data_IF_191588022243
#
_entry.id   IF_191588022243
#
_cell.length_a   1.000
_cell.length_b   1.000
_cell.length_c   1.000
_cell.angle_alpha   90.00
_cell.angle_beta   90.00
_cell.angle_gamma   90.00
#
_symmetry.space_group_name_H-M   'P 1'
#
loop_
_entity.id
_entity.type
_entity.pdbx_description
1 polymer ?
#
# COMPACT_ATOMS: atom_id res chain seq x y z
N UNK A 1 -60.70 -32.67 14.86
CA UNK A 1 -59.69 -32.59 13.66
C UNK A 1 -59.27 -31.01 13.79
N UNK A 2 -58.01 -30.78 14.05
CA UNK A 2 -56.12 -30.23 13.30
C UNK A 2 -55.98 -29.34 14.78
N UNK A 3 -55.13 -29.71 15.58
CA UNK A 3 -54.60 -28.93 16.09
C UNK A 3 -53.26 -27.88 14.71
N UNK A 4 -53.44 -27.05 14.53
CA UNK A 4 -52.26 -26.13 14.00
C UNK A 4 -51.69 -25.56 15.19
N UNK A 5 -49.93 -26.11 15.54
CA UNK A 5 -49.08 -25.61 16.19
C UNK A 5 -47.90 -24.77 15.30
N UNK A 6 -47.81 -23.40 16.41
CA UNK A 6 -47.09 -22.35 15.53
C UNK A 6 -45.38 -22.39 16.27
N UNK A 7 -44.65 -23.27 15.83
CA UNK A 7 -43.27 -23.40 15.82
C UNK A 7 -42.38 -22.08 15.31
N UNK A 8 -42.77 -21.10 16.14
CA UNK A 8 -41.39 -20.01 16.01
C UNK A 8 -39.94 -20.20 16.05
N UNK A 9 -39.23 -20.80 15.48
CA UNK A 9 -37.39 -21.14 15.25
C UNK A 9 -37.18 -19.84 15.19
N UNK A 10 -36.87 -18.90 16.74
CA UNK A 10 -35.50 -18.68 17.28
C UNK A 10 -34.20 -19.00 16.75
N UNK A 11 -33.80 -18.81 15.39
CA UNK A 11 -32.00 -19.03 15.73
C UNK A 11 -31.48 -18.17 16.38
N UNK A 12 -31.60 -18.80 17.40
CA UNK A 12 -30.40 -17.94 18.17
C UNK A 12 -29.21 -18.39 17.78
N UNK A 13 -28.58 -16.93 17.30
CA UNK A 13 -27.49 -17.20 17.12
C UNK A 13 -26.11 -16.84 18.02
N UNK A 14 -25.46 -17.85 18.71
CA UNK A 14 -24.46 -18.37 19.92
C UNK A 14 -23.55 -17.20 19.04
N UNK A 15 -23.43 -16.14 19.90
CA UNK A 15 -21.79 -15.73 19.33
C UNK A 15 -21.25 -15.76 20.96
N UNK A 16 -20.30 -16.90 20.49
CA UNK A 16 -19.45 -17.35 21.93
C UNK A 16 -18.27 -16.08 21.94
N UNK A 17 -18.98 -15.62 23.49
CA UNK A 17 -17.99 -14.35 24.09
C UNK A 17 -17.45 -14.90 24.75
N UNK A 18 -16.15 -15.46 24.36
CA UNK A 18 -14.69 -15.84 25.23
C UNK A 18 -14.35 -14.76 26.13
N UNK A 19 -14.55 -15.31 27.58
CA UNK A 19 -14.10 -14.27 28.54
C UNK A 19 -12.63 -13.51 28.80
N UNK A 20 -11.83 -14.02 27.63
CA UNK A 20 -10.89 -12.95 27.52
C UNK A 20 -10.44 -12.37 26.96
N UNK A 21 -11.79 -11.64 26.10
CA UNK A 21 -11.88 -11.17 24.82
C UNK A 21 -11.43 -9.19 25.63
N UNK A 22 -11.27 -8.89 26.62
CA UNK A 22 -10.72 -7.76 27.36
C UNK A 22 -9.51 -7.09 26.97
N UNK A 23 -8.89 -7.77 27.08
CA UNK A 23 -6.93 -7.56 26.93
C UNK A 23 -6.87 -7.85 25.35
N UNK A 24 -7.26 -9.03 24.28
CA UNK A 24 -7.43 -8.69 22.89
C UNK A 24 -8.07 -8.18 22.42
N UNK A 25 -9.22 -7.58 22.95
CA UNK A 25 -10.24 -6.58 22.10
C UNK A 25 -9.45 -5.14 21.31
N UNK A 26 -8.27 -4.78 21.68
CA UNK A 26 -7.65 -3.67 20.60
C UNK A 26 -7.22 -4.18 19.75
N UNK A 27 -6.72 -5.67 19.39
CA UNK A 27 -5.91 -6.04 18.44
C UNK A 27 -6.81 -6.70 17.41
N UNK A 28 -8.03 -6.88 17.66
CA UNK A 28 -9.11 -7.58 17.06
C UNK A 28 -9.89 -6.61 16.23
N UNK A 29 -10.16 -5.49 16.98
CA UNK A 29 -10.82 -4.07 16.58
C UNK A 29 -9.66 -2.96 15.84
N UNK A 30 -8.14 -3.16 15.40
CA UNK A 30 -7.84 -2.73 15.11
C UNK A 30 -7.09 -3.15 13.66
N UNK A 31 -7.78 -4.43 13.47
CA UNK A 31 -7.25 -5.74 12.08
C UNK A 31 -8.67 -5.67 11.75
N UNK A 32 -10.09 -5.27 12.41
CA UNK A 32 -10.96 -5.04 11.65
C UNK A 32 -11.17 -3.92 11.14
N UNK A 33 -10.59 -2.63 11.91
CA UNK A 33 -10.73 -1.57 11.19
C UNK A 33 -9.86 -1.15 10.09
N UNK A 34 -8.78 -2.32 9.96
CA UNK A 34 -7.59 -1.80 8.36
C UNK A 34 -8.64 -2.45 7.45
N UNK A 35 -9.41 -3.75 7.67
CA UNK A 35 -10.17 -4.36 6.41
C UNK A 35 -11.27 -3.53 6.56
N UNK A 36 -11.66 -2.83 7.32
CA UNK A 36 -12.93 -1.74 6.58
C UNK A 36 -12.33 -0.89 5.81
N UNK A 37 -11.34 -0.59 6.15
CA UNK A 37 -10.68 0.34 5.55
C UNK A 37 -10.13 0.15 4.12
N UNK A 38 -9.68 -0.54 3.55
CA UNK A 38 -9.36 -1.30 2.24
C UNK A 38 -10.75 -1.34 2.02
N UNK A 39 -11.69 -1.65 1.99
CA UNK A 39 -13.30 -0.96 1.48
C UNK A 39 -13.56 0.23 1.25
N UNK A 40 -13.20 0.93 2.02
CA UNK A 40 -13.57 2.29 1.75
C UNK A 40 -12.57 2.89 1.03
N UNK A 41 -11.27 2.39 0.88
CA UNK A 41 -10.19 2.92 0.11
C UNK A 41 -10.97 2.12 -1.51
N UNK A 42 -11.32 1.26 -1.87
CA UNK A 42 -11.87 0.84 -3.15
C UNK A 42 -12.72 1.16 -3.62
N UNK A 43 -13.83 1.59 -2.64
CA UNK A 43 -15.16 2.83 -2.86
C UNK A 43 -15.05 3.87 -3.48
N UNK A 44 -13.60 4.74 -3.42
CA UNK A 44 -13.37 6.22 -3.63
C UNK A 44 -12.11 6.22 -3.86
N UNK A 45 -11.08 5.37 -3.97
CA UNK A 45 -9.76 5.86 -4.55
C UNK A 45 -9.29 4.49 -5.65
N UNK A 46 -9.41 3.41 -5.80
CA UNK A 46 -9.19 2.47 -6.37
C UNK A 46 -10.33 1.20 -6.44
N UNK A 47 -11.18 1.10 -7.39
CA UNK A 47 -12.22 0.32 -7.12
C UNK A 47 -11.92 -1.60 -6.76
N UNK A 48 -10.49 -1.89 -7.60
CA UNK A 48 -10.55 -3.55 -7.66
C UNK A 48 -10.07 -3.75 -6.05
N UNK A 49 -9.63 -2.42 -5.61
CA UNK A 49 -8.80 -2.75 -4.60
C UNK A 49 -9.23 -4.40 -3.51
N UNK A 50 -10.30 -4.20 -2.78
CA UNK A 50 -11.19 -4.65 -2.22
C UNK A 50 -11.59 -6.20 -3.00
N UNK A 51 -11.36 -6.40 -4.34
CA UNK A 51 -11.33 -7.69 -4.75
C UNK A 51 -11.25 -8.85 -4.54
N UNK A 52 -12.12 -9.90 -3.95
CA UNK A 52 -11.54 -10.78 -3.46
C UNK A 52 -10.27 -12.14 -3.82
N UNK A 53 -10.03 -11.71 -5.52
CA UNK A 53 -9.15 -12.23 -5.75
C UNK A 53 -7.49 -11.76 -5.81
N UNK A 54 -7.78 -10.19 -5.31
CA UNK A 54 -6.12 -9.42 -4.81
C UNK A 54 -6.34 -9.50 -3.36
N UNK A 55 -7.12 -9.75 -2.87
CA UNK A 55 -6.97 -10.44 -0.94
C UNK A 55 -5.69 -10.75 -0.67
N UNK A 56 -5.05 -10.17 0.26
CA UNK A 56 -4.39 -10.92 0.75
C UNK A 56 -4.15 -11.74 2.56
N UNK A 57 -3.92 -11.95 3.43
CA UNK A 57 -3.57 -12.26 4.56
C UNK A 57 -2.79 -11.04 4.91
N UNK A 58 -3.25 -10.87 6.14
CA UNK A 58 -2.43 -9.99 7.47
C UNK A 58 -2.25 -10.97 8.56
N UNK A 59 -0.72 -10.52 8.51
CA UNK A 59 -0.01 -10.65 9.79
C UNK A 59 0.46 -9.85 11.02
N UNK A 60 -0.27 -10.04 11.47
CA UNK A 60 -0.24 -8.75 13.01
C UNK A 60 1.08 -9.19 13.83
N UNK A 61 1.77 -8.71 14.56
CA UNK A 61 2.98 -8.96 15.12
C UNK A 61 2.21 -8.32 16.65
N UNK A 62 2.80 -8.80 17.67
CA UNK A 62 2.91 -8.28 18.95
C UNK A 62 4.67 -8.76 18.85
N UNK A 63 4.59 -8.24 20.61
CA UNK A 63 6.50 -8.50 21.57
C UNK A 63 6.34 -10.27 21.36
N UNK A 64 4.85 -10.78 21.75
CA UNK A 64 5.06 -12.21 22.18
C UNK A 64 4.16 -13.28 20.93
N UNK A 65 3.37 -12.16 19.82
CA UNK A 65 1.99 -13.56 19.29
C UNK A 65 2.22 -12.79 17.76
N UNK A 66 2.07 -13.78 17.03
CA UNK A 66 1.33 -13.28 15.81
C UNK A 66 -0.04 -13.64 15.82
N UNK A 67 -0.78 -12.82 15.44
CA UNK A 67 -2.53 -12.35 14.96
C UNK A 67 -2.83 -12.60 13.50
N UNK A 68 -3.22 -13.78 12.71
CA UNK A 68 -3.44 -13.88 11.47
C UNK A 68 -4.86 -13.46 10.91
N UNK A 69 -4.89 -12.41 9.78
CA UNK A 69 -6.41 -12.56 9.28
C UNK A 69 -6.37 -13.23 8.21
N UNK A 70 -7.37 -13.83 8.04
CA UNK A 70 -7.43 -14.64 6.99
C UNK A 70 -6.40 -15.82 6.14
N UNK A 71 -5.69 -16.07 7.16
CA UNK A 71 -4.72 -17.00 6.45
C UNK A 71 -5.00 -18.27 5.48
N UNK A 72 -3.94 -18.78 4.63
CA UNK A 72 -4.33 -19.55 3.66
C UNK A 72 -3.88 -20.65 4.27
N UNK A 73 -4.50 -22.08 3.71
CA UNK A 73 -3.97 -23.42 3.96
C UNK A 73 -2.59 -23.43 4.47
N UNK A 74 -1.94 -23.30 3.69
CA UNK A 74 -0.52 -23.54 3.77
C UNK A 74 -0.01 -23.04 5.05
N UNK A 75 -0.29 -21.31 5.27
CA UNK A 75 0.36 -21.02 6.67
C UNK A 75 -0.26 -21.85 7.76
N UNK A 76 -1.63 -22.36 7.64
CA UNK A 76 -1.98 -22.49 8.80
C UNK A 76 -1.38 -24.28 9.35
N UNK A 77 -0.54 -24.80 8.13
CA UNK A 77 -0.01 -26.10 8.06
C UNK A 77 1.17 -25.95 8.41
N UNK A 78 1.96 -24.96 8.73
CA UNK A 78 3.51 -24.38 8.95
C UNK A 78 3.26 -23.93 10.25
N UNK A 79 2.42 -23.19 10.51
CA UNK A 79 2.46 -22.30 12.21
C UNK A 79 1.20 -23.13 12.61
N UNK A 80 1.53 -23.68 14.17
CA UNK A 80 0.72 -24.20 14.89
C UNK A 80 -0.53 -23.09 15.62
N UNK A 81 -1.72 -22.58 14.92
CA UNK A 81 -2.62 -21.68 15.07
C UNK A 81 -4.28 -21.75 15.52
N UNK A 82 -4.13 -21.15 16.52
CA UNK A 82 -5.34 -21.13 17.06
C UNK A 82 -7.19 -20.44 16.53
N UNK A 83 -7.91 -20.56 15.94
CA UNK A 83 -9.06 -19.40 15.84
C UNK A 83 -9.61 -18.78 17.70
N UNK A 84 -9.29 -17.45 17.51
CA UNK A 84 -9.33 -16.54 18.38
C UNK A 84 -10.59 -15.68 18.45
N UNK A 85 -10.37 -14.88 16.57
CA UNK A 85 -11.90 -14.04 16.77
C UNK A 85 -12.75 -14.53 15.03
N UNK A 86 -13.88 -14.11 15.17
CA UNK A 86 -14.38 -14.66 13.82
C UNK A 86 -15.93 -13.18 13.90
N UNK A 87 -15.86 -12.44 12.32
CA UNK A 87 -16.79 -12.16 12.02
C UNK A 87 -17.27 -12.66 10.28
N UNK A 88 -18.03 -11.78 10.13
CA UNK A 88 -18.54 -11.92 8.58
C UNK A 88 -17.27 -11.88 7.97
N UNK A 89 -16.59 -10.77 7.98
CA UNK A 89 -15.49 -10.47 6.97
C UNK A 89 -13.91 -11.47 7.09
N UNK A 90 -14.07 -11.66 8.71
CA UNK A 90 -12.41 -11.63 8.97
C UNK A 90 -12.36 -13.11 10.16
N UNK A 91 -11.52 -13.90 10.23
CA UNK A 91 -10.91 -14.84 10.50
C UNK A 91 -10.12 -14.81 11.20
N UNK A 92 -9.35 -14.03 12.40
CA UNK A 92 -8.31 -14.12 13.28
C UNK A 92 -8.19 -15.33 14.13
N UNK A 93 -6.23 -15.65 13.74
CA UNK A 93 -6.11 -17.19 14.38
C UNK A 93 -5.26 -16.27 14.83
N UNK A 94 -4.60 -16.95 16.05
CA UNK A 94 -3.45 -16.59 17.05
C UNK A 94 -2.26 -17.92 17.46
N UNK A 95 -1.39 -17.17 17.00
CA UNK A 95 0.25 -18.23 17.25
C UNK A 95 0.41 -18.15 18.99
N UNK A 96 1.13 -19.09 19.55
CA UNK A 96 1.60 -19.22 20.89
C UNK A 96 2.57 -18.53 20.48
N UNK A 97 3.90 -17.97 20.02
CA UNK A 97 5.03 -17.37 19.55
C UNK A 97 4.66 -16.45 18.15
N UNK A 98 5.34 -15.82 18.12
CA UNK A 98 5.71 -14.97 16.68
C UNK A 98 6.34 -15.91 15.74
N UNK A 99 6.30 -15.60 14.43
CA UNK A 99 6.32 -17.07 13.82
C UNK A 99 7.83 -16.28 12.76
N UNK A 100 8.47 -15.29 13.43
CA UNK A 100 9.61 -14.98 13.00
C UNK A 100 10.07 -13.97 14.22
N UNK A 101 11.66 -14.20 14.34
CA UNK A 101 12.52 -13.08 14.83
C UNK A 101 12.86 -11.69 15.02
N UNK A 102 12.29 -11.22 13.62
CA UNK A 102 12.36 -10.09 13.21
C UNK A 102 11.79 -9.40 14.77
N UNK A 103 12.56 -8.14 15.05
CA UNK A 103 11.72 -7.10 16.04
C UNK A 103 10.92 -6.25 15.37
N UNK A 104 10.82 -6.05 13.88
CA UNK A 104 9.82 -5.14 13.77
C UNK A 104 9.38 -5.78 12.21
N UNK A 105 8.01 -5.36 11.68
CA UNK A 105 7.59 -5.64 10.66
C UNK A 105 6.70 -4.07 10.23
N UNK A 106 6.90 -4.00 8.57
CA UNK A 106 5.91 -2.80 8.08
C UNK A 106 6.22 -2.98 6.53
N UNK A 107 5.50 -4.08 6.22
CA UNK A 107 5.88 -4.79 4.50
C UNK A 107 5.10 -6.03 3.92
N UNK A 108 4.65 -5.62 2.81
CA UNK A 108 4.49 -7.19 2.23
C UNK A 108 5.60 -7.56 2.09
N UNK A 109 5.57 -8.95 2.80
CA UNK A 109 6.43 -10.08 2.29
C UNK A 109 5.74 -11.11 1.43
N UNK A 110 7.17 -11.59 1.11
CA UNK A 110 6.58 -12.40 -0.68
C UNK A 110 7.92 -13.22 -0.86
N UNK A 111 7.85 -14.75 -1.16
CA UNK A 111 9.10 -15.57 -1.33
C UNK A 111 8.99 -15.35 -2.39
N UNK A 112 10.13 -15.20 -3.91
CA UNK A 112 10.02 -15.24 -5.20
C UNK A 112 11.50 -16.32 -5.43
N UNK A 113 11.34 -16.81 -6.97
CA UNK A 113 12.72 -17.61 -7.00
C UNK A 113 12.47 -18.99 -7.16
N UNK A 114 13.28 -19.71 -7.34
CA UNK A 114 13.77 -20.99 -6.97
C UNK A 114 11.78 -21.13 -6.19
N UNK A 115 11.51 -22.38 -6.36
CA UNK A 115 10.55 -23.46 -5.45
C UNK A 115 10.71 -23.86 -4.65
N UNK A 116 10.10 -23.05 -3.74
CA UNK A 116 9.97 -23.69 -2.03
C UNK A 116 8.63 -24.13 -1.27
N UNK A 117 9.13 -24.75 0.36
CA UNK A 117 7.93 -24.32 0.82
C UNK A 117 7.16 -23.64 1.48
N UNK A 118 8.05 -22.80 1.45
CA UNK A 118 7.90 -21.44 1.71
C UNK A 118 6.39 -21.41 2.01
N UNK A 119 5.57 -20.95 3.44
CA UNK A 119 4.06 -20.49 3.47
C UNK A 119 3.53 -18.86 2.36
N UNK A 120 4.92 -18.25 2.50
CA UNK A 120 4.59 -17.58 1.42
C UNK A 120 5.27 -17.13 -0.08
N UNK A 121 5.75 -18.37 -0.66
CA UNK A 121 6.28 -18.31 -2.21
C UNK A 121 4.77 -18.18 -2.98
N UNK A 122 5.39 -17.67 -3.52
CA UNK A 122 4.22 -16.41 -4.97
C UNK A 122 2.89 -16.19 -3.92
N UNK A 123 2.94 -16.22 -2.65
CA UNK A 123 1.69 -15.79 -1.64
C UNK A 123 2.05 -14.22 -0.77
N UNK A 124 1.62 -13.57 -1.57
CA UNK A 124 2.06 -12.38 -0.39
C UNK A 124 1.43 -12.13 0.92
N UNK A 125 1.75 -11.86 1.68
CA UNK A 125 1.42 -11.80 3.25
C UNK A 125 1.71 -9.92 3.49
N UNK A 126 0.62 -9.44 3.97
CA UNK A 126 0.95 -8.31 4.63
C UNK A 126 1.08 -8.12 5.87
N UNK A 127 2.44 -7.87 6.41
CA UNK A 127 3.09 -7.83 8.01
C UNK A 127 2.94 -6.89 8.45
N UNK A 128 2.39 -6.49 9.51
CA UNK A 128 2.62 -5.11 10.85
C UNK A 128 2.83 -5.72 11.95
N UNK A 129 4.03 -4.83 12.24
CA UNK A 129 4.18 -5.06 13.93
C UNK A 129 2.85 -3.96 14.20
N UNK A 130 2.62 -4.43 15.64
CA UNK A 130 1.74 -3.49 16.46
C UNK A 130 2.02 -2.00 16.22
N UNK A 131 0.98 -1.43 16.67
CA UNK A 131 0.89 0.09 16.87
C UNK A 131 2.08 0.45 17.67
N UNK A 132 1.91 -0.54 19.15
CA UNK A 132 3.45 0.04 20.06
C UNK A 132 4.30 -0.57 19.79
N UNK A 133 4.69 -1.25 18.65
CA UNK A 133 6.11 -1.90 18.53
C UNK A 133 6.51 -0.47 17.37
N UNK A 134 5.41 -0.08 16.83
CA UNK A 134 5.50 0.69 15.87
C UNK A 134 6.22 2.04 16.19
N UNK A 135 5.47 2.44 17.15
CA UNK A 135 5.92 3.88 17.58
C UNK A 135 6.97 3.91 18.72
N UNK A 136 7.69 2.61 19.06
CA UNK A 136 9.10 2.60 19.39
C UNK A 136 10.26 2.19 18.32
N UNK A 137 9.54 1.78 17.19
CA UNK A 137 10.71 2.12 16.05
C UNK A 137 10.54 3.38 15.25
N UNK A 138 9.60 3.77 15.16
CA UNK A 138 9.05 4.97 14.16
C UNK A 138 8.63 5.86 14.87
N UNK A 139 9.19 6.87 16.06
CA UNK A 139 8.61 7.90 16.73
C UNK A 139 7.50 8.80 16.84
N UNK A 140 7.79 9.04 15.24
CA UNK A 140 6.78 9.81 14.46
C UNK A 140 5.86 9.75 14.14
N UNK A 141 5.34 8.12 14.23
CA UNK A 141 4.04 7.21 13.78
C UNK A 141 3.24 7.26 15.43
N UNK A 142 2.19 8.47 15.12
CA UNK A 142 2.01 9.53 16.81
C UNK A 142 0.47 8.91 17.07
N UNK A 143 -0.54 8.08 16.40
CA UNK A 143 -1.36 7.59 16.16
C UNK A 143 -2.14 6.40 15.52
N UNK A 144 -2.46 5.87 16.03
CA UNK A 144 -3.24 4.48 15.34
C UNK A 144 -3.38 4.88 13.83
N UNK A 145 -4.38 6.04 13.19
CA UNK A 145 -4.61 6.78 12.57
C UNK A 145 -3.69 6.37 11.38
N UNK A 146 -2.45 7.26 11.83
CA UNK A 146 -1.03 7.38 10.90
C UNK A 146 -0.32 5.62 10.68
N UNK A 147 -0.26 4.78 11.74
CA UNK A 147 -0.03 3.67 11.67
C UNK A 147 -0.94 2.56 10.85
N UNK A 148 -2.26 3.17 10.39
CA UNK A 148 -3.24 2.12 9.56
C UNK A 148 -2.40 2.69 8.30
N UNK A 149 -2.53 3.90 8.02
CA UNK A 149 -2.05 4.76 6.51
C UNK A 149 -0.43 3.80 5.96
N UNK A 150 0.45 3.39 6.89
CA UNK A 150 1.77 2.46 6.53
C UNK A 150 1.13 1.28 6.35
N UNK A 151 -0.27 0.53 6.91
CA UNK A 151 -0.69 -0.93 6.57
C UNK A 151 -1.23 -0.70 5.06
N UNK A 152 -1.96 0.63 4.92
CA UNK A 152 -2.42 0.46 3.92
C UNK A 152 -1.94 0.90 2.64
N UNK A 153 -0.34 1.54 2.77
CA UNK A 153 0.98 1.71 1.62
C UNK A 153 1.17 -0.17 1.63
N UNK A 154 1.37 -0.81 2.31
CA UNK A 154 1.67 -2.21 2.46
C UNK A 154 0.96 -3.17 1.67
N UNK A 155 0.09 -2.91 2.61
CA UNK A 155 -1.30 -3.80 1.68
C UNK A 155 -1.35 -3.60 0.29
N UNK A 156 -1.24 -2.49 -0.23
CA UNK A 156 -1.37 -2.13 -2.02
C UNK A 156 -0.14 -2.76 -2.48
N UNK A 157 0.89 -3.04 -2.25
CA UNK A 157 2.24 -3.64 -2.70
C UNK A 157 1.91 -5.16 -2.84
N UNK A 158 1.10 -5.38 -1.68
CA UNK A 158 0.21 -6.82 -1.66
C UNK A 158 -0.82 -7.25 -2.72
N UNK A 159 -2.06 -6.01 -3.51
CA UNK A 159 -2.45 -6.34 -3.98
C UNK A 159 -1.86 -5.96 -5.32
N UNK A 160 -0.99 -5.26 -5.60
CA UNK A 160 0.07 -5.36 -6.87
C UNK A 160 0.75 -6.77 -7.64
N UNK A 161 1.13 -7.01 -6.44
CA UNK A 161 1.89 -8.61 -6.94
C UNK A 161 0.82 -9.69 -6.80
N UNK A 162 -0.56 -9.88 -6.23
CA UNK A 162 -1.69 -10.84 -6.95
C UNK A 162 -1.87 -10.46 -7.83
N UNK A 163 -1.28 -9.39 -9.12
CA UNK A 163 -1.56 -9.16 -10.52
C UNK A 163 -0.41 -10.29 -10.91
N UNK A 164 -1.07 -11.33 -11.56
CA UNK A 164 -0.34 -12.30 -11.90
C UNK A 164 0.88 -11.61 -13.34
N UNK A 165 0.10 -11.28 -14.33
CA UNK A 165 1.03 -9.97 -15.01
C UNK A 165 2.15 -9.61 -14.78
N UNK A 166 1.99 -8.80 -13.77
CA UNK A 166 2.84 -8.19 -13.21
C UNK A 166 3.73 -8.59 -11.87
N UNK A 167 3.62 -9.73 -11.72
CA UNK A 167 4.40 -10.39 -10.64
C UNK A 167 5.83 -11.15 -11.25
N UNK A 168 4.79 -11.61 -12.68
CA UNK A 168 5.97 -12.75 -13.54
C UNK A 168 6.94 -11.43 -14.36
N UNK A 169 6.25 -10.22 -14.12
CA UNK A 169 7.17 -9.05 -15.15
C UNK A 169 8.04 -8.77 -13.94
N UNK A 170 7.98 -8.69 -13.06
CA UNK A 170 8.97 -8.03 -11.67
C UNK A 170 9.76 -8.96 -11.68
N UNK A 171 9.20 -10.33 -11.14
CA UNK A 171 9.97 -11.21 -11.01
C UNK A 171 11.09 -11.67 -11.49
N UNK A 172 10.79 -11.33 -13.28
CA UNK A 172 12.04 -11.89 -14.21
C UNK A 172 12.84 -10.80 -14.97
N UNK A 173 12.09 -9.43 -14.95
CA UNK A 173 12.94 -8.28 -15.13
C UNK A 173 13.63 -6.97 -13.96
N UNK A 174 13.00 -6.81 -13.03
CA UNK A 174 13.09 -6.41 -12.53
C UNK A 174 13.65 -6.78 -10.99
N UNK A 175 13.47 -7.52 -10.18
CA UNK A 175 13.83 -7.99 -8.70
C UNK A 175 15.79 -7.88 -8.75
N UNK A 176 16.35 -8.04 -10.02
CA UNK A 176 17.74 -8.26 -10.36
C UNK A 176 18.30 -6.84 -9.53
N UNK A 177 17.77 -5.99 -9.63
CA UNK A 177 18.29 -4.27 -9.64
C UNK A 177 17.24 -3.89 -8.44
N UNK A 178 17.52 -3.92 -7.07
CA UNK A 178 16.96 -3.18 -5.91
C UNK A 178 16.37 -2.05 -5.96
N UNK A 179 15.82 -1.56 -5.30
CA UNK A 179 15.72 0.18 -5.28
C UNK A 179 16.69 1.11 -4.59
N UNK A 180 17.58 0.59 -3.74
CA UNK A 180 18.57 1.20 -3.16
C UNK A 180 19.58 1.54 -4.05
N UNK A 181 19.81 0.69 -5.36
CA UNK A 181 20.76 1.15 -6.19
C UNK A 181 20.69 2.34 -6.73
N UNK A 182 19.06 2.27 -7.32
CA UNK A 182 18.73 3.46 -7.96
C UNK A 182 18.87 4.61 -7.02
N UNK A 183 18.47 4.28 -5.66
CA UNK A 183 18.69 6.01 -4.82
C UNK A 183 20.09 6.11 -4.49
N UNK A 184 20.82 4.65 -4.54
CA UNK A 184 22.34 5.39 -4.44
C UNK A 184 23.14 6.31 -5.69
N UNK A 185 22.45 5.89 -6.71
CA UNK A 185 22.91 6.74 -8.08
C UNK A 185 22.10 8.07 -8.02
N UNK A 186 21.24 8.67 -7.54
CA UNK A 186 20.54 9.57 -7.19
C UNK A 186 21.19 10.40 -6.20
N UNK A 187 21.81 9.85 -5.36
CA UNK A 187 22.33 10.49 -4.31
C UNK A 187 24.14 10.51 -4.23
N UNK A 188 24.47 9.72 -4.87
CA UNK A 188 26.04 10.01 -5.50
C UNK A 188 26.49 11.11 -7.07
N UNK A 189 25.26 10.71 -7.64
CA UNK A 189 25.44 11.95 -8.95
C UNK A 189 25.01 13.51 -9.15
N UNK A 190 25.39 14.27 -8.60
CA UNK A 190 24.82 15.44 -8.61
C UNK A 190 24.19 15.96 -9.94
N UNK A 191 24.97 15.64 -11.22
CA UNK A 191 23.99 16.43 -12.19
C UNK A 191 22.58 14.72 -12.74
N UNK A 192 22.91 13.95 -12.18
CA UNK A 192 21.24 12.50 -12.06
C UNK A 192 20.15 13.49 -10.80
N UNK A 193 20.92 13.55 -9.62
CA UNK A 193 19.86 14.52 -8.84
C UNK A 193 19.45 15.85 -9.43
N UNK A 194 20.58 16.36 -10.08
CA UNK A 194 19.58 17.91 -10.27
C UNK A 194 18.42 17.54 -11.39
N UNK A 195 18.59 16.47 -12.77
CA UNK A 195 17.57 16.41 -13.43
C UNK A 195 16.77 15.40 -12.95
N UNK A 196 16.47 14.79 -11.73
CA UNK A 196 15.37 14.32 -11.17
C UNK A 196 14.76 14.73 -10.82
N UNK A 197 15.69 16.56 -10.28
CA UNK A 197 14.70 16.97 -8.90
C UNK A 197 13.75 18.07 -9.87
N UNK A 198 14.66 18.23 -11.27
CA UNK A 198 13.79 19.45 -12.65
C UNK A 198 12.73 18.55 -13.16
N UNK A 199 12.78 17.06 -12.98
CA UNK A 199 11.75 16.36 -13.65
C UNK A 199 10.55 16.61 -12.58
N UNK A 200 10.71 16.24 -11.72
CA UNK A 200 9.96 16.64 -10.47
C UNK A 200 9.15 17.86 -10.52
N UNK A 201 9.98 18.52 -10.24
CA UNK A 201 9.22 20.41 -10.58
C UNK A 201 8.35 20.76 -11.39
N UNK A 202 8.91 20.18 -12.47
CA UNK A 202 7.81 20.02 -14.07
C UNK A 202 6.62 19.31 -13.82
N UNK A 203 6.55 18.07 -12.87
CA UNK A 203 5.35 17.71 -12.78
C UNK A 203 4.25 18.31 -11.40
N UNK A 204 5.28 18.79 -10.84
CA UNK A 204 4.36 19.93 -9.80
C UNK A 204 4.01 20.95 -10.43
N UNK A 205 4.62 21.54 -11.31
CA UNK A 205 3.82 22.67 -12.08
C UNK A 205 2.55 22.23 -12.88
N UNK A 206 2.92 20.85 -13.26
CA UNK A 206 1.85 20.41 -14.77
C UNK A 206 0.60 20.15 -13.54
N UNK A 207 0.88 20.13 -12.40
CA UNK A 207 -0.49 19.50 -11.76
C UNK A 207 -1.39 20.51 -10.90
N UNK A 208 -0.22 22.03 -10.89
CA UNK A 208 -0.96 23.48 -10.45
C UNK A 208 -1.17 24.11 -11.54
N UNK A 209 -1.13 24.10 -12.74
CA UNK A 209 -1.63 24.47 -14.06
C UNK A 209 -2.59 24.37 -14.34
N UNK A 210 -3.71 25.63 -14.74
CA UNK A 210 -4.67 25.08 -15.69
C UNK A 210 -5.25 25.13 -17.13
N UNK A 211 -3.78 25.89 -17.61
CA UNK A 211 -4.18 26.01 -19.08
C UNK A 211 -3.33 24.24 -19.53
N UNK A 212 -4.54 24.21 -20.60
CA UNK A 212 -3.70 22.87 -20.92
C UNK A 212 -2.66 22.07 -22.21
N UNK A 213 -2.89 23.60 -22.67
CA UNK A 213 -1.30 23.59 -23.56
C UNK A 213 -0.58 23.99 -23.09
N UNK A 214 -0.29 24.78 -21.77
CA UNK A 214 0.77 24.54 -21.36
C UNK A 214 1.31 23.46 -20.27
N UNK A 215 0.05 22.45 -19.87
CA UNK A 215 0.16 21.34 -19.41
C UNK A 215 0.96 20.33 -20.44
N UNK A 216 0.29 20.50 -21.33
CA UNK A 216 0.91 19.80 -22.58
C UNK A 216 2.64 20.03 -22.58
N UNK A 217 2.66 21.24 -23.01
CA UNK A 217 4.67 21.61 -22.77
C UNK A 217 5.29 21.01 -22.04
N UNK A 218 4.46 21.64 -20.47
CA UNK A 218 5.44 21.08 -19.65
C UNK A 218 5.89 19.82 -19.58
N UNK A 219 4.46 18.88 -19.97
CA UNK A 219 4.63 16.98 -19.84
C UNK A 219 5.85 16.81 -21.07
N UNK A 220 6.08 17.42 -22.30
CA UNK A 220 6.79 17.07 -22.88
C UNK A 220 8.02 17.36 -22.65
N UNK A 221 8.38 18.45 -21.57
CA UNK A 221 9.44 19.17 -21.30
C UNK A 221 10.24 18.05 -20.54
N UNK A 222 9.29 17.76 -19.42
CA UNK A 222 9.55 16.58 -18.49
C UNK A 222 9.90 15.26 -18.95
N UNK A 223 9.61 14.89 -19.97
CA UNK A 223 9.96 13.53 -21.42
C UNK A 223 11.21 14.06 -21.92
N UNK A 224 11.17 14.98 -22.53
CA UNK A 224 12.62 15.56 -23.22
C UNK A 224 14.04 15.00 -21.63
N UNK A 225 13.82 15.77 -20.75
CA UNK A 225 14.48 15.57 -19.42
C UNK A 225 15.08 14.43 -18.90
N UNK A 226 13.92 13.47 -19.20
CA UNK A 226 14.01 11.74 -18.29
C UNK A 226 14.69 11.14 -19.84
N UNK A 227 14.45 11.30 -20.75
CA UNK A 227 14.77 10.75 -22.29
C UNK A 227 16.48 10.96 -22.31
N UNK A 228 16.73 12.25 -22.21
CA UNK A 228 18.23 12.88 -21.97
C UNK A 228 18.91 12.21 -21.19
N UNK A 229 18.33 12.00 -19.44
CA UNK A 229 18.89 11.92 -18.58
C UNK A 229 19.13 9.91 -18.65
N UNK A 230 18.12 9.31 -18.97
CA UNK A 230 18.42 8.20 -19.30
C UNK A 230 19.68 7.75 -20.33
N UNK A 231 19.40 8.37 -21.07
CA UNK A 231 20.98 8.43 -22.11
C UNK A 231 21.72 8.60 -21.76
N UNK A 232 21.91 9.43 -20.95
CA UNK A 232 23.69 10.30 -19.94
C UNK A 232 23.72 9.19 -19.29
N UNK A 233 23.01 8.03 -18.46
CA UNK A 233 23.03 7.05 -17.26
C UNK A 233 23.82 5.78 -18.45
N UNK A 234 23.04 5.42 -19.67
CA UNK A 234 23.45 4.35 -20.24
C UNK A 234 24.67 5.01 -20.67
N UNK A 235 24.86 5.63 -21.25
CA UNK A 235 26.70 6.26 -21.92
C UNK A 235 27.70 6.09 -20.83
N UNK A 236 27.36 6.94 -19.59
CA UNK A 236 28.33 6.43 -18.61
C UNK A 236 28.44 5.93 -17.58
N UNK A 237 27.22 4.96 -17.71
CA UNK A 237 27.29 3.71 -16.45
C UNK A 237 27.09 2.44 -16.79
N UNK A 238 26.99 2.40 -18.42
CA UNK A 238 26.65 1.25 -19.71
C UNK A 238 25.28 0.41 -19.11
N UNK A 239 24.46 0.98 -18.32
CA UNK A 239 23.57 0.74 -17.80
C UNK A 239 21.94 1.13 -17.78
N UNK A 240 21.12 0.81 -18.43
CA UNK A 240 19.83 0.92 -19.27
C UNK A 240 18.69 1.20 -17.62
N UNK A 241 18.64 2.20 -16.89
CA UNK A 241 17.84 2.04 -15.70
C UNK A 241 16.50 1.84 -15.93
N UNK A 242 15.68 2.34 -17.26
CA UNK A 242 14.63 2.78 -17.51
C UNK A 242 13.70 1.75 -17.36
N UNK A 243 13.65 0.65 -17.31
CA UNK A 243 12.54 -0.56 -16.91
C UNK A 243 12.70 -0.07 -15.49
N UNK A 244 13.45 -0.51 -14.63
CA UNK A 244 13.83 -0.01 -13.00
C UNK A 244 12.88 1.19 -12.30
N UNK A 245 13.55 2.29 -13.01
CA UNK A 245 13.02 3.48 -12.53
C UNK A 245 11.49 3.66 -12.48
N UNK A 246 10.79 3.17 -13.95
CA UNK A 246 9.63 3.24 -14.50
C UNK A 246 8.49 2.19 -13.53
N UNK A 247 9.29 0.97 -12.95
CA UNK A 247 8.49 -0.01 -12.25
C UNK A 247 8.48 0.52 -10.80
N UNK A 248 9.92 0.86 -10.68
CA UNK A 248 9.31 1.59 -8.66
C UNK A 248 8.61 2.72 -8.24
N UNK A 249 8.76 3.87 -9.72
CA UNK A 249 8.33 5.05 -9.50
C UNK A 249 6.50 4.57 -9.57
N UNK A 250 6.17 3.52 -10.46
CA UNK A 250 4.81 3.01 -10.60
C UNK A 250 4.53 2.11 -9.26
N UNK A 251 5.10 1.61 -8.60
CA UNK A 251 5.20 0.42 -7.74
C UNK A 251 4.41 1.26 -6.36
N UNK A 252 5.88 2.19 -6.09
CA UNK A 252 5.86 3.12 -4.89
C UNK A 252 4.69 4.42 -4.59
N UNK A 253 5.14 5.00 -6.10
CA UNK A 253 3.83 6.26 -6.32
C UNK A 253 2.42 5.98 -6.15
N UNK A 254 2.11 4.48 -6.82
CA UNK A 254 0.62 4.11 -6.36
C UNK A 254 0.48 3.74 -5.15
N UNK A 255 1.58 2.96 -4.14
CA UNK A 255 1.01 2.90 -2.83
C UNK A 255 1.12 3.91 -1.72
N UNK A 256 1.94 4.97 -2.03
CA UNK A 256 2.03 6.60 -1.69
C UNK A 256 0.17 7.47 -1.83
N UNK A 257 0.11 7.20 -3.61
CA UNK A 257 -0.83 7.65 -3.48
C UNK A 257 -2.60 7.16 -2.71
N UNK A 258 -2.62 5.91 -2.34
CA UNK A 258 -3.17 5.09 -1.55
C UNK A 258 -2.81 6.09 -0.28
N UNK A 259 -1.72 5.93 0.64
CA UNK A 259 -1.54 6.64 1.99
C UNK A 259 -2.25 7.70 2.26
N UNK A 260 -1.91 8.85 0.90
CA UNK A 260 -2.22 10.38 0.54
C UNK A 260 -3.82 10.03 0.45
N UNK A 261 -4.41 8.84 -0.14
CA UNK A 261 -6.18 9.35 -0.16
C UNK A 261 -6.59 9.16 1.42
N UNK A 262 -6.34 8.35 2.01
CA UNK A 262 -7.14 8.03 2.96
C UNK A 262 -6.96 9.24 4.01
N UNK A 263 -5.65 10.31 3.94
CA UNK A 263 -5.47 11.58 4.18
C UNK A 263 -6.78 12.42 4.45
N UNK A 264 -7.54 12.64 3.10
CA UNK A 264 -8.16 13.19 2.38
C UNK A 264 -10.02 11.97 3.38
N UNK A 265 -10.16 10.87 3.36
CA UNK A 265 -10.95 9.87 3.67
C UNK A 265 -11.19 10.11 5.24
N UNK A 266 -10.20 10.79 6.11
CA UNK A 266 -9.84 10.80 7.59
C UNK A 266 -10.86 11.84 7.98
N UNK A 267 -10.48 13.00 7.04
CA UNK A 267 -10.75 14.18 7.51
C UNK A 267 -12.16 14.10 6.92
N UNK A 268 -12.87 13.21 6.56
CA UNK A 268 -14.41 13.44 6.14
C UNK A 268 -14.82 12.52 7.24
N UNK A 269 -14.64 11.67 7.87
CA UNK A 269 -14.89 9.89 8.49
C UNK A 269 -15.35 10.46 9.49
N UNK A 270 -16.08 9.48 10.09
CA UNK A 270 -16.73 9.64 11.62
C UNK A 270 -15.59 8.62 12.59
N UNK A 271 -15.32 9.14 13.75
CA UNK A 271 -15.16 8.41 14.55
C UNK A 271 -15.10 6.64 14.78
N UNK A 272 -14.17 5.99 14.75
CA UNK A 272 -14.49 4.33 15.28
C UNK A 272 -15.10 4.22 16.70
N UNK A 273 -16.41 3.65 16.63
CA UNK A 273 -16.69 3.91 18.27
C UNK A 273 -16.02 2.72 18.90
N UNK A 274 -15.70 1.06 18.17
CA UNK A 274 -14.76 0.38 18.71
C UNK A 274 -13.54 0.86 19.22
N UNK A 275 -12.65 1.47 17.85
CA UNK A 275 -11.24 1.46 18.30
C UNK A 275 -11.71 2.72 19.37
N UNK A 276 -12.55 3.66 19.15
CA UNK A 276 -12.53 4.99 20.61
C UNK A 276 -12.72 4.10 21.82
N UNK A 277 -13.03 2.86 22.27
CA UNK A 277 -13.27 2.37 23.41
C UNK A 277 -11.96 1.34 23.52
N UNK A 278 -11.50 0.99 23.13
CA UNK A 278 -10.68 -0.26 22.89
C UNK A 278 -9.02 0.55 22.87
N UNK A 279 -8.94 1.35 22.05
CA UNK A 279 -7.50 1.80 21.77
C UNK A 279 -7.08 3.24 21.97
N UNK A 280 -6.36 3.56 23.54
CA UNK A 280 -5.98 4.86 23.43
C UNK A 280 -4.91 5.33 22.62
N UNK A 281 -4.55 4.84 21.67
CA UNK A 281 -3.60 5.77 20.21
C UNK A 281 -4.23 6.08 19.27
N UNK A 282 -5.93 5.89 19.30
CA UNK A 282 -6.75 5.81 18.51
C UNK A 282 -7.62 7.63 18.65
N UNK A 283 -7.13 8.53 17.99
CA UNK A 283 -6.83 10.06 18.36
C UNK A 283 -8.27 10.47 17.10
N UNK A 284 -9.35 9.64 16.77
CA UNK A 284 -10.74 10.28 15.99
C UNK A 284 -10.28 11.28 14.90
N UNK A 285 -9.46 10.64 14.54
CA UNK A 285 -8.65 11.62 12.85
C UNK A 285 -8.51 13.03 13.51
N UNK A 286 -7.95 13.73 14.56
CA UNK A 286 -7.81 14.72 14.99
C UNK A 286 -6.68 15.59 13.75
N UNK A 287 -5.48 14.67 13.74
CA UNK A 287 -5.04 15.35 12.67
C UNK A 287 -4.80 15.42 11.18
N UNK A 288 -6.09 14.48 10.47
CA UNK A 288 -6.71 14.74 9.18
C UNK A 288 -7.84 15.85 9.15
N UNK A 289 -8.53 16.16 9.77
CA UNK A 289 -9.29 16.82 9.80
C UNK A 289 -9.24 18.67 8.85
N UNK A 290 -7.87 19.17 9.32
CA UNK A 290 -6.82 20.09 8.87
C UNK A 290 -6.12 19.90 7.52
N UNK A 291 -6.64 18.35 7.20
CA UNK A 291 -5.06 18.10 6.18
C UNK A 291 -4.68 18.74 5.40
N UNK A 292 -3.15 19.38 5.15
CA UNK A 292 -2.80 20.03 4.00
C UNK A 292 -1.63 19.67 3.18
N UNK A 293 -1.47 19.26 2.50
CA UNK A 293 -0.50 18.36 1.48
C UNK A 293 0.66 19.11 1.58
N UNK A 294 0.80 20.43 1.11
CA UNK A 294 1.96 21.75 1.45
C UNK A 294 2.45 21.41 3.04
N UNK A 295 2.21 20.49 4.31
CA UNK A 295 2.58 20.39 5.21
C UNK A 295 3.89 19.23 4.81
N UNK A 296 3.03 17.92 3.93
CA UNK A 296 3.69 16.82 4.43
C UNK A 296 4.80 17.08 3.00
N UNK A 297 6.10 17.77 2.63
CA UNK A 297 6.91 17.54 1.58
C UNK A 297 7.40 16.44 1.30
N UNK A 298 7.69 15.43 2.37
CA UNK A 298 8.00 13.80 2.25
C UNK A 298 6.77 13.42 1.18
N UNK A 299 5.60 14.14 1.26
CA UNK A 299 4.84 12.96 -0.02
C UNK A 299 5.59 13.46 -1.37
N UNK A 300 6.00 14.35 -1.87
CA UNK A 300 5.99 14.75 -3.23
C UNK A 300 7.51 15.27 -3.46
N UNK A 301 8.37 15.78 -2.70
CA UNK A 301 9.58 16.21 -3.15
C UNK A 301 10.63 15.52 -2.91
N UNK A 302 11.49 15.28 -4.14
CA UNK A 302 12.44 14.37 -4.21
C UNK A 302 13.66 14.59 -2.97
N UNK A 303 13.85 15.82 -2.94
CA UNK A 303 14.53 16.19 -1.38
C UNK A 303 14.23 15.69 -0.23
N UNK A 304 13.35 15.39 0.08
CA UNK A 304 12.59 14.95 1.51
C UNK A 304 12.28 13.67 1.52
N UNK A 305 12.31 12.97 0.20
CA UNK A 305 11.92 11.22 0.44
C UNK A 305 12.86 10.63 -0.80
N UNK A 306 12.75 8.96 -0.57
CA UNK A 306 13.28 8.43 -2.12
C UNK A 306 12.81 8.83 -3.16
N UNK A 307 13.54 9.38 -4.44
CA UNK A 307 12.67 10.01 -5.76
C UNK A 307 11.91 9.15 -6.60
N UNK A 308 11.89 7.97 -6.43
CA UNK A 308 10.81 7.04 -7.01
C UNK A 308 9.28 7.29 -6.45
N UNK A 309 9.09 7.30 -4.80
CA UNK A 309 8.12 7.77 -4.04
C UNK A 309 7.70 9.29 -4.48
N UNK A 310 8.09 9.87 -4.64
CA UNK A 310 7.87 11.30 -5.09
C UNK A 310 7.55 11.47 -6.41
N UNK A 311 8.51 11.18 -7.06
CA UNK A 311 8.19 11.09 -9.02
C UNK A 311 6.79 10.37 -8.97
N UNK A 312 6.73 9.08 -9.01
CA UNK A 312 5.55 7.60 -8.84
C UNK A 312 3.97 8.63 -8.37
N UNK A 313 3.97 9.22 -6.85
CA UNK A 313 3.01 9.92 -6.60
C UNK A 313 2.48 10.66 -7.10
N UNK A 314 3.34 12.19 -7.78
CA UNK A 314 2.92 13.42 -8.59
C UNK A 314 2.48 12.81 -10.12
N UNK A 315 3.56 11.66 -10.47
CA UNK A 315 2.56 10.86 -11.92
C UNK A 315 1.28 10.47 -11.72
N UNK A 316 1.32 9.61 -10.15
CA UNK A 316 -0.31 9.35 -10.62
C UNK A 316 -1.44 10.88 -10.26
N UNK A 317 -1.20 11.73 -9.35
CA UNK A 317 -2.30 12.76 -9.16
C UNK A 317 -2.05 13.68 -10.76
N UNK A 318 -1.12 13.71 -11.29
CA UNK A 318 -0.99 14.02 -12.68
C UNK A 318 -2.19 13.25 -13.17
N UNK A 319 -2.19 12.55 -13.69
CA UNK A 319 -3.08 11.61 -14.56
C UNK A 319 -4.16 11.34 -14.12
N UNK A 320 -4.95 11.36 -12.95
CA UNK A 320 -5.75 12.20 -11.64
C UNK A 320 -6.05 13.47 -12.38
N UNK A 321 -5.83 14.33 -12.46
CA UNK A 321 -5.87 15.66 -12.47
C UNK A 321 -6.68 15.48 -14.43
N UNK A 322 -5.68 15.06 -15.10
CA UNK A 322 -6.07 14.75 -16.78
C UNK A 322 -7.36 14.20 -16.94
N UNK A 323 -7.68 12.89 -15.80
CA UNK A 323 -8.59 12.03 -16.21
C UNK A 323 -8.07 10.94 -17.17
N UNK A 324 -7.39 10.87 -17.04
CA UNK A 324 -6.47 9.93 -17.45
C UNK A 324 -6.90 8.28 -17.16
N UNK A 325 -7.47 7.26 -17.52
CA UNK A 325 -7.70 5.99 -16.72
C UNK A 325 -6.34 5.27 -17.15
N UNK A 326 -6.04 4.71 -15.79
CA UNK A 326 -4.91 4.15 -15.36
C UNK A 326 -5.45 2.72 -14.45
N UNK A 327 -5.52 3.46 -13.54
CA UNK A 327 -6.37 2.43 -12.76
C UNK A 327 -6.57 0.93 -12.54
N UNK A 328 -7.61 1.24 -13.63
CA UNK A 328 -7.62 -0.71 -14.17
C UNK A 328 -6.75 -1.36 -15.26
N UNK A 329 -5.64 -0.40 -15.64
CA UNK A 329 -4.82 -1.04 -17.01
C UNK A 329 -3.55 -1.38 -16.02
N UNK A 330 -3.07 -0.63 -15.10
CA UNK A 330 -2.14 -0.95 -14.28
C UNK A 330 -1.92 -2.36 -13.41
N UNK A 331 -1.20 -3.10 -13.63
CA UNK A 331 -0.94 -4.54 -12.80
C UNK A 331 -1.76 -5.12 -13.94
N UNK A 332 -2.69 -5.14 -14.35
CA UNK A 332 -3.61 -6.15 -15.38
C UNK A 332 -2.60 -6.12 -16.42
N UNK A 333 -2.06 -5.11 -17.24
CA UNK A 333 -1.83 -5.20 -18.41
C UNK A 333 0.09 -5.43 -18.11
N UNK A 334 0.35 -5.82 -16.78
CA UNK A 334 1.95 -6.62 -16.57
C UNK A 334 2.85 -5.42 -16.55
N UNK A 335 3.58 -5.14 -17.61
CA UNK A 335 4.60 -4.20 -17.29
C UNK A 335 4.25 -2.68 -17.95
N UNK A 336 3.49 -2.21 -17.82
CA UNK A 336 2.28 -1.04 -18.11
C UNK A 336 2.97 -0.16 -17.35
N UNK A 337 3.40 1.07 -17.14
CA UNK A 337 3.44 1.91 -15.95
C UNK A 337 2.78 3.43 -16.03
N UNK A 338 2.89 3.74 -15.22
CA UNK A 338 2.12 5.34 -15.02
C UNK A 338 3.08 6.45 -16.57
N UNK A 339 4.33 5.82 -16.34
CA UNK A 339 4.91 7.18 -17.49
C UNK A 339 4.06 6.15 -18.83
N UNK A 340 4.04 5.08 -19.31
CA UNK A 340 3.99 4.89 -20.50
C UNK A 340 2.11 5.58 -20.79
N UNK A 341 1.47 5.33 -19.56
CA UNK A 341 0.47 5.90 -19.97
C UNK A 341 0.21 7.15 -20.26
N UNK A 342 0.62 8.12 -19.50
CA UNK A 342 1.12 9.34 -19.53
C UNK A 342 1.32 10.04 -20.91
N UNK A 343 2.08 9.06 -21.69
CA UNK A 343 2.96 9.09 -22.71
C UNK A 343 2.14 9.00 -24.03
N UNK A 344 1.30 7.70 -23.86
CA UNK A 344 0.23 7.44 -24.64
C UNK A 344 -0.36 8.52 -25.05
N UNK A 345 -1.10 9.22 -23.88
CA UNK A 345 -1.92 10.47 -23.86
C UNK A 345 -0.93 11.57 -25.02
N UNK A 346 -0.09 12.25 -24.29
CA UNK A 346 0.85 13.29 -25.18
C UNK A 346 0.79 12.41 -26.90
N UNK A 347 0.80 11.72 -27.34
CA UNK A 347 0.91 10.83 -28.59
C UNK A 347 -0.39 11.38 -29.21
N UNK A 348 -1.32 11.50 -28.50
CA UNK A 348 -2.78 11.66 -28.75
C UNK A 348 -3.41 9.80 -28.90
N UNK A 349 -2.92 9.18 -28.40
CA UNK A 349 -3.34 7.78 -28.27
C UNK A 349 -4.39 7.35 -27.33
#
# INVERSE_FOLDING_TARGET
>A
MNKTLFIILTLLVFSCKNKDNGKEQKIFDRIDFVYNLKQTVAKKTWATFNEKEYDLPLVYFTDTSSYIANPTEKFLKTFKSGLVFQNQLIKIYKTNSRVDSLPFHMETGMTLGDPTDDYNYHSPFMMCSSYEETSKTIPNVLSTEEWTTMIMHEYFHGYQYKHKPYIDYYEKEIVQIQPDSLTAIYKNNTWFKNSIDKENELLLNAITETDSIKIANIIKDFFTLRIQRRKTVLEKMKFDISKYEKCYETMEGTARYIEYSLYKLYAAKRPDYKLLKSDTSFKSFEKFRNYNITKDKWLYKTAKTTYSYAVGFNMARLLDKLKIEYKSRLFKEGKITMEDILLEKQNGR
#
